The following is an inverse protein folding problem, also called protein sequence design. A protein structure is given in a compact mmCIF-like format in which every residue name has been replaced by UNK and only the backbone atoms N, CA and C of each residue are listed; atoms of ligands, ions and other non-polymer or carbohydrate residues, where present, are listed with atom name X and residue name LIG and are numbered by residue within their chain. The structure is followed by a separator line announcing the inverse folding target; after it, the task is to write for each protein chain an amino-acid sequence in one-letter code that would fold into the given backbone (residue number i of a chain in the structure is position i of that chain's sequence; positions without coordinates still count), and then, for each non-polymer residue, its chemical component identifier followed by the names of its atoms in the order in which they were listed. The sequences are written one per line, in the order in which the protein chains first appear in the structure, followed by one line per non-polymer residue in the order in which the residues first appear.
data_IF_420529577970
#
_entry.id   IF_420529577970
#
_cell.length_a   1.000
_cell.length_b   1.000
_cell.length_c   1.000
_cell.angle_alpha   90.00
_cell.angle_beta   90.00
_cell.angle_gamma   90.00
#
_symmetry.space_group_name_H-M   'P 1'
#
loop_
_entity.id
_entity.type
_entity.pdbx_description
1 polymer ?
#
# COMPACT_ATOMS: atom_id res chain seq x y z
N UNK A 1 -30.87 -12.92 -7.97
CA UNK A 1 -29.65 -13.27 -8.27
C UNK A 1 -28.90 -11.83 -9.24
N UNK A 2 -28.49 -10.97 -8.50
CA UNK A 2 -27.63 -9.91 -9.53
C UNK A 2 -26.62 -10.42 -10.22
N UNK A 3 -26.94 -10.48 -11.89
CA UNK A 3 -25.82 -10.61 -12.92
C UNK A 3 -24.40 -9.92 -12.77
N UNK A 4 -23.58 -10.67 -12.88
CA UNK A 4 -22.34 -10.16 -12.65
C UNK A 4 -22.31 -9.01 -13.98
N UNK A 5 -22.36 -7.75 -13.63
CA UNK A 5 -22.30 -6.75 -13.72
C UNK A 5 -20.84 -6.11 -14.80
N UNK A 6 -19.89 -7.12 -14.19
CA UNK A 6 -18.01 -6.80 -14.70
C UNK A 6 -17.48 -8.05 -14.48
N UNK A 7 -16.23 -7.83 -15.29
CA UNK A 7 -15.66 -9.26 -16.01
C UNK A 7 -14.35 -8.53 -15.70
N UNK A 8 -13.49 -9.29 -14.90
CA UNK A 8 -11.95 -8.96 -15.33
C UNK A 8 -11.53 -9.13 -17.31
N UNK A 9 -11.24 -7.70 -17.56
CA UNK A 9 -10.11 -7.95 -18.76
C UNK A 9 -8.91 -8.04 -19.00
N UNK A 10 -8.18 -7.75 -18.02
CA UNK A 10 -6.72 -7.76 -17.86
C UNK A 10 -6.04 -7.43 -16.30
N UNK A 11 -5.47 -7.38 -15.92
CA UNK A 11 -4.68 -7.60 -14.35
C UNK A 11 -3.43 -7.02 -14.82
N UNK A 12 -2.64 -5.77 -14.17
CA UNK A 12 -1.32 -5.35 -14.29
C UNK A 12 -0.52 -6.35 -13.40
N UNK A 13 0.43 -6.25 -14.00
CA UNK A 13 1.92 -6.76 -12.83
C UNK A 13 1.79 -6.35 -10.88
N UNK A 14 1.97 -7.12 -10.40
CA UNK A 14 2.12 -6.78 -9.20
C UNK A 14 3.07 -5.47 -8.87
N UNK A 15 2.54 -4.46 -8.10
CA UNK A 15 2.81 -3.58 -7.12
C UNK A 15 3.32 -3.82 -6.21
N UNK A 16 4.29 -2.91 -5.01
CA UNK A 16 4.44 -3.25 -3.75
C UNK A 16 2.98 -2.44 -3.39
N UNK A 17 2.99 -2.59 -2.05
CA UNK A 17 1.53 -2.62 -0.84
C UNK A 17 2.14 -1.07 -1.39
N UNK A 18 0.39 -0.65 -0.65
CA UNK A 18 0.48 1.07 0.19
C UNK A 18 1.27 0.92 1.28
N UNK A 19 2.19 1.72 1.43
CA UNK A 19 3.15 1.94 2.53
C UNK A 19 2.53 2.89 3.64
N UNK A 20 2.34 2.85 4.86
CA UNK A 20 2.75 3.44 5.81
C UNK A 20 4.02 4.66 5.85
N UNK A 21 3.00 6.09 6.02
CA UNK A 21 4.09 7.27 5.69
C UNK A 21 3.76 8.44 7.12
N UNK A 22 5.02 8.94 7.48
CA UNK A 22 4.95 9.59 9.06
C UNK A 22 5.85 10.94 7.91
N UNK A 23 5.78 11.88 8.92
CA UNK A 23 6.48 13.27 8.82
C UNK A 23 7.64 12.88 8.38
N UNK A 24 8.33 13.72 7.90
CA UNK A 24 9.26 14.52 7.79
C UNK A 24 10.26 14.18 8.68
N UNK A 25 9.63 15.25 10.06
CA UNK A 25 10.16 15.69 10.82
C UNK A 25 10.09 14.58 12.01
N UNK A 26 9.35 12.86 11.87
CA UNK A 26 9.53 12.06 12.52
C UNK A 26 11.12 11.39 12.57
N UNK A 27 10.71 11.22 14.19
CA UNK A 27 12.12 10.64 15.03
C UNK A 27 12.34 9.29 14.03
N UNK A 28 13.61 8.70 14.09
CA UNK A 28 13.82 7.13 13.55
C UNK A 28 13.28 6.45 14.88
N UNK A 29 13.25 6.75 16.08
CA UNK A 29 12.80 5.96 17.29
C UNK A 29 11.49 6.36 17.52
N UNK A 30 10.80 7.18 16.97
CA UNK A 30 9.56 7.57 17.03
C UNK A 30 8.86 6.68 15.72
N UNK A 31 9.31 6.67 14.60
CA UNK A 31 9.22 5.89 13.47
C UNK A 31 9.18 4.42 13.92
N UNK A 32 10.31 3.89 14.97
CA UNK A 32 10.27 2.59 15.00
C UNK A 32 9.21 2.20 16.04
N UNK A 33 8.69 2.97 17.01
CA UNK A 33 8.05 2.39 17.87
C UNK A 33 6.39 2.32 17.05
N UNK A 34 6.19 2.92 16.13
CA UNK A 34 5.02 3.38 15.25
C UNK A 34 4.93 1.85 14.54
N UNK A 35 5.86 1.49 13.59
CA UNK A 35 6.00 0.59 12.68
C UNK A 35 5.53 -0.77 14.00
N UNK A 36 6.16 -1.03 14.70
CA UNK A 36 6.48 -2.07 16.04
C UNK A 36 4.61 -1.93 16.41
N UNK A 37 4.07 -0.68 17.45
CA UNK A 37 2.67 -0.62 16.81
C UNK A 37 1.53 -1.43 15.85
N UNK A 38 2.01 -0.78 14.78
CA UNK A 38 1.19 -1.67 13.75
C UNK A 38 1.30 -2.93 13.53
N UNK A 39 2.40 -3.21 13.73
CA UNK A 39 2.76 -5.01 13.95
C UNK A 39 2.12 -5.76 14.88
N UNK A 40 2.13 -5.31 15.77
CA UNK A 40 1.25 -5.56 16.96
C UNK A 40 -0.09 -5.95 16.75
N UNK A 41 -1.11 -4.59 16.36
CA UNK A 41 -2.06 -4.61 15.72
C UNK A 41 -1.95 -5.49 15.03
N UNK A 42 -2.13 -6.08 13.55
CA UNK A 42 -2.04 -6.79 12.66
C UNK A 42 -2.46 -8.20 13.30
N UNK A 43 -1.90 -8.47 14.78
CA UNK A 43 -1.64 -10.03 15.33
C UNK A 43 -2.43 -10.18 16.42
N UNK A 44 -3.18 -8.75 16.32
CA UNK A 44 -4.04 -8.97 18.00
C UNK A 44 -5.29 -9.33 17.42
N UNK A 45 -6.18 -10.78 18.05
CA UNK A 45 -7.04 -11.09 17.99
C UNK A 45 -8.85 -9.91 17.99
N UNK A 46 -8.07 -9.42 18.93
CA UNK A 46 -9.14 -7.97 19.18
C UNK A 46 -9.76 -7.50 17.99
N UNK A 47 -8.50 -6.93 17.45
CA UNK A 47 -9.15 -5.85 16.34
C UNK A 47 -9.25 -6.58 15.14
N UNK A 48 -9.68 -7.74 15.15
CA UNK A 48 -9.59 -8.33 13.69
C UNK A 48 -11.16 -7.53 12.99
N UNK A 49 -11.92 -7.32 13.91
CA UNK A 49 -13.23 -6.02 13.48
C UNK A 49 -12.68 -5.15 12.16
N UNK A 50 -11.47 -4.45 12.69
CA UNK A 50 -11.32 -3.74 12.26
C UNK A 50 -10.11 -4.18 10.95
N UNK A 51 -9.32 -4.89 11.27
CA UNK A 51 -8.35 -5.49 10.05
C UNK A 51 -9.29 -6.17 8.73
N UNK A 52 -10.33 -7.39 8.73
CA UNK A 52 -10.43 -7.49 7.81
C UNK A 52 -11.14 -7.04 7.13
N UNK A 53 -12.40 -5.92 7.61
CA UNK A 53 -12.33 -4.79 6.30
C UNK A 53 -11.40 -3.96 5.30
N UNK A 54 -9.93 -4.05 6.15
CA UNK A 54 -9.31 -3.00 5.62
C UNK A 54 -8.27 -3.77 4.58
N UNK A 55 -8.50 -5.58 4.39
CA UNK A 55 -7.66 -6.52 3.96
C UNK A 55 -6.43 -6.63 4.49
N UNK A 56 -6.14 -6.12 5.75
CA UNK A 56 -4.55 -5.89 5.91
C UNK A 56 -4.34 -7.36 6.94
N UNK A 57 -3.56 -8.10 6.60
CA UNK A 57 -3.07 -9.46 7.04
C UNK A 57 -1.95 -8.74 7.88
N UNK A 58 -0.92 -8.57 7.37
CA UNK A 58 0.51 -8.20 8.01
C UNK A 58 0.95 -6.94 7.71
N UNK A 59 2.21 -6.31 8.56
CA UNK A 59 3.02 -5.04 8.22
C UNK A 59 4.26 -5.11 8.59
N UNK A 60 5.13 -5.22 7.28
CA UNK A 60 6.40 -5.31 6.99
C UNK A 60 7.34 -4.47 6.78
N UNK A 61 8.33 -4.32 7.31
CA UNK A 61 9.47 -3.22 6.68
C UNK A 61 9.16 -2.85 5.37
N UNK A 62 9.43 -1.43 4.54
CA UNK A 62 9.12 -1.24 3.56
C UNK A 62 10.74 -1.76 2.70
N UNK A 63 10.64 -2.71 1.35
CA UNK A 63 11.56 -2.70 0.75
C UNK A 63 11.61 -1.00 -0.46
N UNK A 64 12.39 -0.16 -0.01
CA UNK A 64 12.23 0.83 -1.23
C UNK A 64 12.58 0.50 -2.42
N UNK A 65 13.11 -0.20 -3.03
CA UNK A 65 13.56 -0.39 -4.24
C UNK A 65 12.16 -1.02 -4.76
N UNK A 66 10.93 -1.56 -4.62
CA UNK A 66 10.09 -2.59 -4.38
C UNK A 66 9.52 -1.01 -5.64
N UNK A 67 9.48 0.08 -4.62
CA UNK A 67 8.63 1.22 -5.65
C UNK A 67 9.42 1.95 -6.11
N UNK A 68 10.47 1.62 -6.86
CA UNK A 68 11.35 2.61 -8.00
C UNK A 68 10.26 1.74 -9.30
N UNK A 69 9.64 0.80 -9.33
CA UNK A 69 8.58 0.58 -10.66
C UNK A 69 7.31 1.78 -10.37
N UNK A 70 7.27 2.28 -9.50
CA UNK A 70 6.10 3.48 -9.28
C UNK A 70 6.88 4.39 -9.61
N UNK A 71 8.00 5.37 -9.91
CA UNK A 71 8.54 6.00 -11.04
C UNK A 71 8.77 5.75 -11.97
N UNK A 72 9.37 4.54 -12.71
CA UNK A 72 8.65 4.19 -14.29
C UNK A 72 7.28 4.39 -14.68
N UNK A 73 6.62 3.71 -13.78
CA UNK A 73 5.35 4.38 -14.36
C UNK A 73 4.65 5.99 -14.51
N UNK A 74 5.28 6.57 -13.71
CA UNK A 74 4.80 7.92 -13.85
C UNK A 74 6.02 8.03 -14.71
N UNK A 75 7.09 8.35 -15.29
CA UNK A 75 7.79 8.94 -16.20
C UNK A 75 7.11 7.68 -17.78
N UNK A 76 6.15 6.74 -17.40
CA UNK A 76 6.03 5.96 -18.95
C UNK A 76 4.55 6.82 -18.94
N UNK A 77 3.82 7.45 -17.92
CA UNK A 77 2.55 8.23 -18.32
C UNK A 77 2.66 9.61 -18.86
N UNK A 78 3.89 10.35 -18.26
CA UNK A 78 4.21 11.68 -18.93
C UNK A 78 4.52 11.79 -20.18
N UNK A 79 5.31 10.27 -21.17
CA UNK A 79 5.79 10.01 -21.91
C UNK A 79 4.21 9.82 -22.97
N UNK A 80 3.20 8.96 -22.23
CA UNK A 80 2.11 8.92 -22.65
C UNK A 80 1.05 9.95 -22.99
N UNK A 81 1.48 11.38 -23.00
CA UNK A 81 1.13 12.54 -22.37
C UNK A 81 -0.11 12.40 -21.53
N UNK A 82 0.43 11.95 -20.15
CA UNK A 82 -0.43 12.04 -19.15
C UNK A 82 0.59 12.29 -17.82
N UNK A 83 1.26 13.70 -17.71
CA UNK A 83 1.57 13.85 -17.09
C UNK A 83 0.96 14.11 -15.33
N UNK A 84 0.23 14.36 -14.97
CA UNK A 84 -0.59 14.56 -13.84
C UNK A 84 -2.05 13.45 -14.17
N UNK A 85 -1.65 12.99 -12.51
CA UNK A 85 -3.31 12.10 -12.25
C UNK A 85 -4.28 13.78 -12.37
N UNK A 86 -5.29 13.15 -12.98
CA UNK A 86 -6.98 14.33 -13.29
C UNK A 86 -7.79 13.87 -12.25
#
# INVERSE_FOLDING_TARGET
MAAKRYRILAETLPSPSLPFVTSAVTTEADAAVLAETLREMTRDPGLGHIREPLHLTDVSAPDLAAYGRLIAYEAEAAELGYPELA
#
